data_IF_191868151182
#
_entry.id   IF_191868151182
#
_cell.length_a   1.000
_cell.length_b   1.000
_cell.length_c   1.000
_cell.angle_alpha   90.00
_cell.angle_beta   90.00
_cell.angle_gamma   90.00
#
_symmetry.space_group_name_H-M   'P 1'
#
loop_
_entity.id
_entity.type
_entity.pdbx_description
1 polymer ?
#
# COMPACT_ATOMS: atom_id res chain seq x y z
N UNK A 1 -3.98 35.32 -5.23
CA UNK A 1 -3.85 33.74 -5.72
C UNK A 1 -4.59 32.60 -4.69
N UNK A 2 -4.48 31.33 -4.92
CA UNK A 2 -5.08 30.47 -4.55
C UNK A 2 -4.81 29.43 -3.16
N UNK A 3 -3.19 30.40 -3.19
CA UNK A 3 -3.19 30.28 -1.40
C UNK A 3 -3.91 30.61 -0.29
N UNK A 4 -4.56 31.40 -0.06
CA UNK A 4 -5.93 31.83 0.98
C UNK A 4 -6.57 30.76 1.22
N UNK A 5 -7.26 30.34 -0.12
CA UNK A 5 -8.23 29.14 0.63
C UNK A 5 -7.65 27.55 0.56
N UNK A 6 -6.25 27.81 0.61
CA UNK A 6 -5.31 26.29 0.32
C UNK A 6 -4.70 25.31 1.94
N UNK A 7 -4.29 24.62 1.79
CA UNK A 7 -4.12 23.97 3.16
C UNK A 7 -2.44 23.09 2.66
N UNK A 8 -1.45 23.42 3.41
CA UNK A 8 -0.05 23.18 3.34
C UNK A 8 0.13 22.06 3.99
N UNK A 9 0.52 20.98 3.72
CA UNK A 9 1.75 20.08 4.36
C UNK A 9 3.19 20.53 4.20
N UNK A 10 4.25 20.11 5.10
CA UNK A 10 5.43 19.92 4.88
C UNK A 10 5.90 19.22 5.71
N UNK A 11 7.36 18.92 5.60
CA UNK A 11 8.18 18.02 6.46
C UNK A 11 8.95 19.26 6.73
N UNK A 12 9.88 18.72 8.10
CA UNK A 12 10.60 19.41 8.57
C UNK A 12 11.85 18.44 9.02
N UNK A 13 12.94 18.25 9.31
CA UNK A 13 13.69 17.95 10.21
C UNK A 13 13.74 17.77 11.72
N UNK A 14 13.70 16.76 12.43
CA UNK A 14 13.16 17.11 13.96
C UNK A 14 14.39 17.57 14.34
N UNK A 15 15.39 18.18 14.10
CA UNK A 15 16.36 19.09 14.27
C UNK A 15 16.58 20.50 13.82
N UNK A 16 15.21 20.80 13.58
CA UNK A 16 15.78 21.82 12.47
C UNK A 16 15.59 23.37 13.43
N UNK A 17 16.39 24.17 13.04
CA UNK A 17 15.98 25.33 14.04
C UNK A 17 15.11 26.08 13.34
N UNK A 18 14.68 27.32 14.22
CA UNK A 18 13.39 28.48 13.80
C UNK A 18 13.96 28.65 12.23
N UNK A 19 13.10 28.87 10.84
CA UNK A 19 13.51 29.70 9.99
C UNK A 19 14.37 28.64 8.97
N UNK A 20 14.72 27.54 9.14
CA UNK A 20 14.96 26.56 8.37
C UNK A 20 14.07 26.29 7.25
N UNK A 21 14.29 25.97 6.01
CA UNK A 21 13.62 25.23 4.78
C UNK A 21 12.97 24.03 4.98
N UNK A 22 11.54 23.62 4.81
CA UNK A 22 11.19 22.78 4.60
C UNK A 22 11.99 21.87 3.75
N UNK A 23 11.99 20.47 3.88
CA UNK A 23 12.33 19.20 3.41
C UNK A 23 11.77 19.10 2.22
N UNK A 24 10.27 18.91 2.40
CA UNK A 24 9.01 19.14 1.48
C UNK A 24 8.38 20.06 1.80
N UNK A 25 7.10 20.30 0.49
CA UNK A 25 5.86 20.47 0.57
C UNK A 25 4.69 20.42 -0.30
N UNK A 26 3.49 20.42 0.05
CA UNK A 26 2.77 20.51 -0.92
C UNK A 26 1.69 21.11 -0.25
N UNK A 27 0.57 21.63 -1.52
CA UNK A 27 -0.83 22.20 -1.29
C UNK A 27 -1.97 21.48 -1.93
N UNK A 28 -3.07 21.68 -1.01
CA UNK A 28 -4.16 21.21 -0.69
C UNK A 28 -4.93 22.18 -1.15
N UNK A 29 -6.11 22.00 -2.23
CA UNK A 29 -6.98 22.86 -2.41
C UNK A 29 -8.53 22.16 -2.59
N UNK A 30 -9.49 23.13 -1.86
CA UNK A 30 -11.16 22.09 -1.63
C UNK A 30 -11.92 22.58 -3.11
N UNK A 31 -12.49 21.65 -3.60
CA UNK A 31 -13.55 21.54 -4.08
C UNK A 31 -13.75 23.18 -4.52
N UNK A 32 -13.34 23.34 -6.19
CA UNK A 32 -14.03 24.51 -7.03
C UNK A 32 -13.15 25.43 -7.29
N UNK A 33 -11.92 25.25 -6.94
CA UNK A 33 -11.14 25.77 -6.54
C UNK A 33 -10.51 25.62 -8.03
N UNK A 34 -9.76 24.74 -8.26
CA UNK A 34 -9.12 24.06 -9.55
C UNK A 34 -10.38 23.39 -10.49
N UNK A 35 -10.37 22.45 -9.98
CA UNK A 35 -11.09 21.68 -10.15
C UNK A 35 -12.64 21.16 -9.03
N UNK A 36 -13.74 20.52 -10.02
CA UNK A 36 -14.79 20.31 -9.08
C UNK A 36 -14.54 19.20 -8.11
N UNK A 37 -13.04 18.80 -7.92
CA UNK A 37 -12.76 17.96 -7.07
C UNK A 37 -11.86 18.20 -6.09
N UNK A 38 -10.96 18.26 -5.17
CA UNK A 38 -9.82 18.82 -4.34
C UNK A 38 -8.73 18.18 -5.22
N UNK A 39 -7.57 18.76 -4.87
CA UNK A 39 -6.53 18.91 -6.02
C UNK A 39 -5.28 18.98 -4.79
N UNK A 40 -4.18 18.14 -5.64
CA UNK A 40 -2.95 18.11 -4.96
C UNK A 40 -1.89 19.25 -5.80
N UNK A 41 -1.29 19.73 -5.69
CA UNK A 41 -0.19 20.23 -6.17
C UNK A 41 0.93 21.08 -5.74
N UNK A 42 1.60 21.88 -6.05
CA UNK A 42 2.53 22.46 -5.66
C UNK A 42 4.02 21.55 -5.23
N UNK A 43 3.81 20.24 -5.31
CA UNK A 43 4.80 19.24 -4.82
C UNK A 43 6.21 19.30 -4.74
N UNK A 44 6.84 19.45 -3.81
CA UNK A 44 8.28 19.58 -4.26
C UNK A 44 8.99 19.12 -2.97
N UNK A 45 9.88 18.67 -3.50
CA UNK A 45 10.81 17.84 -1.73
C UNK A 45 12.52 18.61 -2.58
N UNK A 46 13.32 18.93 -1.46
CA UNK A 46 14.48 19.36 -1.71
C UNK A 46 15.58 17.92 -2.51
N UNK A 47 16.06 18.51 -3.30
CA UNK A 47 16.68 18.10 -4.14
C UNK A 47 18.17 16.71 -3.27
N UNK A 48 18.30 16.71 -2.19
CA UNK A 48 18.92 15.80 -1.04
C UNK A 48 17.76 15.22 -0.58
N UNK A 49 16.91 15.06 -0.73
CA UNK A 49 15.36 14.10 -0.38
C UNK A 49 15.02 13.22 -1.28
N UNK A 50 15.65 13.14 -3.01
CA UNK A 50 15.17 12.69 -3.52
C UNK A 50 15.99 11.23 -3.44
N UNK A 51 14.56 10.41 -4.15
CA UNK A 51 14.97 8.69 -3.98
C UNK A 51 15.19 8.72 -2.59
N UNK A 52 14.49 9.19 -1.69
CA UNK A 52 14.29 8.80 -0.23
C UNK A 52 13.27 7.91 0.65
N UNK A 53 11.94 8.11 -0.61
CA UNK A 53 10.56 7.91 -0.44
C UNK A 53 10.01 9.06 0.25
N UNK A 54 10.74 10.11 1.00
CA UNK A 54 9.85 11.49 1.06
C UNK A 54 8.77 11.94 0.69
N UNK A 55 9.01 11.89 -0.48
CA UNK A 55 8.15 12.23 -1.69
C UNK A 55 6.81 11.65 -2.15
N UNK A 56 7.26 10.22 -1.95
CA UNK A 56 6.10 9.10 -1.58
C UNK A 56 4.91 9.31 -0.29
N UNK A 57 5.58 9.09 0.71
CA UNK A 57 5.54 9.59 1.82
C UNK A 57 4.56 10.87 1.74
N UNK A 58 4.79 12.39 1.60
CA UNK A 58 4.20 13.16 1.48
C UNK A 58 2.97 13.27 0.75
N UNK A 59 3.19 12.92 -0.41
CA UNK A 59 1.91 12.15 -1.44
C UNK A 59 0.32 11.54 -0.61
N UNK A 60 1.21 10.55 -0.11
CA UNK A 60 0.30 9.30 0.38
C UNK A 60 -0.49 10.10 1.74
N UNK A 61 0.42 11.04 2.41
CA UNK A 61 -0.53 11.74 3.49
C UNK A 61 -1.02 13.06 3.14
N UNK A 62 -0.75 13.51 1.79
CA UNK A 62 -1.61 14.72 0.92
C UNK A 62 -3.08 13.57 0.82
N UNK A 63 -2.87 13.13 0.11
CA UNK A 63 -4.33 11.68 -0.35
C UNK A 63 -5.07 11.97 1.18
N UNK A 64 -4.76 11.02 1.78
CA UNK A 64 -5.34 11.10 3.45
C UNK A 64 -6.05 12.19 3.88
N UNK A 65 -5.16 13.41 3.43
CA UNK A 65 -5.78 14.15 4.20
C UNK A 65 -6.97 15.05 3.34
N UNK A 66 -7.05 14.81 1.90
CA UNK A 66 -8.24 15.42 0.99
C UNK A 66 -8.99 14.22 1.43
N UNK A 67 -8.95 12.73 1.58
CA UNK A 67 -10.18 11.94 2.19
C UNK A 67 -11.01 12.18 3.28
N UNK A 68 -9.82 12.82 4.48
CA UNK A 68 -10.55 13.29 5.54
C UNK A 68 -11.31 14.74 5.80
N UNK A 69 -10.60 15.67 4.93
CA UNK A 69 -11.06 16.46 4.63
C UNK A 69 -12.26 16.91 3.43
N UNK A 70 -12.36 16.48 2.97
CA UNK A 70 -13.26 15.99 1.81
C UNK A 70 -13.86 15.06 1.41
N UNK A 71 -14.26 13.97 2.24
CA UNK A 71 -15.24 12.82 1.98
C UNK A 71 -16.37 12.50 0.71
N UNK A 72 -15.63 11.91 -0.22
CA UNK A 72 -16.81 11.21 -1.36
C UNK A 72 -16.49 12.46 -2.09
N UNK A 73 -15.20 12.99 -2.29
CA UNK A 73 -14.57 13.25 -4.02
C UNK A 73 -13.42 12.11 -3.90
N UNK A 74 -13.18 12.38 -5.67
CA UNK A 74 -12.19 12.15 -5.82
C UNK A 74 -10.87 12.65 -5.89
N UNK A 75 -9.59 12.61 -5.65
CA UNK A 75 -8.63 13.86 -6.36
C UNK A 75 -8.25 13.78 -7.44
N UNK A 76 -8.10 15.02 -7.87
CA UNK A 76 -6.99 15.71 -9.29
C UNK A 76 -6.30 16.01 -8.82
N UNK A 77 -5.23 15.60 -9.68
CA UNK A 77 -3.92 16.43 -10.14
C UNK A 77 -3.24 16.43 -11.22
N UNK A 78 -2.28 17.87 -11.84
CA UNK A 78 -2.12 18.20 -12.75
C UNK A 78 -0.47 17.45 -12.73
N UNK A 79 -0.18 15.99 -13.31
CA UNK A 79 0.98 15.61 -13.31
C UNK A 79 2.07 15.76 -14.60
N UNK A 80 3.21 15.89 -14.18
CA UNK A 80 4.47 15.92 -15.28
C UNK A 80 4.52 14.31 -15.68
N UNK A 81 4.24 14.14 -17.38
CA UNK A 81 4.16 13.53 -18.11
C UNK A 81 4.68 12.17 -17.15
N UNK A 82 6.22 12.66 -17.16
CA UNK A 82 7.57 11.28 -16.76
C UNK A 82 7.08 10.90 -15.48
N UNK A 83 6.46 11.34 -14.23
CA UNK A 83 6.09 10.92 -13.14
C UNK A 83 4.73 9.86 -12.84
N UNK A 84 4.22 9.90 -14.17
CA UNK A 84 2.83 9.36 -14.26
C UNK A 84 3.30 7.50 -13.29
N UNK A 85 4.41 7.04 -13.89
CA UNK A 85 4.53 5.91 -12.81
C UNK A 85 4.47 5.82 -11.31
N UNK A 86 5.09 6.81 -10.98
CA UNK A 86 5.13 7.40 -9.57
C UNK A 86 3.58 7.78 -8.85
N UNK A 87 2.85 8.20 -9.76
CA UNK A 87 1.05 8.25 -9.39
C UNK A 87 0.91 7.28 -9.15
N UNK A 88 0.68 6.35 -10.44
CA UNK A 88 0.09 5.43 -10.30
C UNK A 88 0.36 4.81 -9.16
N UNK A 89 1.11 4.54 -8.59
CA UNK A 89 1.94 3.49 -7.58
C UNK A 89 1.17 4.29 -5.94
N UNK A 90 0.47 5.27 -6.30
CA UNK A 90 0.06 6.35 -5.09
C UNK A 90 -1.64 5.78 -5.55
N UNK A 91 -1.95 5.31 -6.59
CA UNK A 91 -3.39 5.24 -6.76
C UNK A 91 -4.06 5.88 -8.06
N UNK A 92 -3.28 7.09 -8.47
CA UNK A 92 -3.85 8.08 -9.28
C UNK A 92 -4.26 6.81 -10.39
N UNK A 93 -4.95 7.78 -11.75
CA UNK A 93 -5.19 7.43 -12.97
C UNK A 93 -5.39 8.18 -13.95
N UNK A 94 -4.52 8.16 -15.35
CA UNK A 94 -4.78 9.01 -16.00
C UNK A 94 -6.04 9.49 -16.29
N UNK A 95 -6.26 10.60 -16.72
CA UNK A 95 -7.59 10.89 -16.91
C UNK A 95 -7.63 12.34 -17.76
N UNK A 96 -7.63 12.64 -19.30
CA UNK A 96 -7.91 12.91 -20.31
C UNK A 96 -6.33 13.10 -21.11
N UNK A 97 -6.27 14.01 -21.62
CA UNK A 97 -5.23 14.09 -23.20
C UNK A 97 -3.98 14.93 -22.07
N UNK A 98 -2.87 14.44 -22.33
CA UNK A 98 -2.05 15.43 -22.43
C UNK A 98 -1.48 16.62 -22.76
N UNK A 99 -1.17 18.06 -22.03
CA UNK A 99 -0.99 19.45 -22.45
C UNK A 99 0.46 19.96 -22.04
N UNK A 100 0.65 20.90 -22.69
CA UNK A 100 1.72 21.87 -21.75
C UNK A 100 1.32 22.60 -20.79
N UNK A 101 2.05 22.82 -20.30
CA UNK A 101 1.84 23.69 -18.59
C UNK A 101 3.59 24.03 -18.25
N UNK A 102 3.70 25.12 -18.52
CA UNK A 102 5.31 25.92 -18.51
C UNK A 102 5.80 25.55 -19.64
N UNK A 103 5.75 24.67 -20.98
CA UNK A 103 6.69 24.12 -21.65
C UNK A 103 7.12 22.59 -21.37
N UNK A 104 6.49 21.91 -19.88
CA UNK A 104 6.62 20.83 -19.72
C UNK A 104 5.46 19.67 -19.83
N UNK A 105 5.87 18.69 -20.52
CA UNK A 105 4.32 17.84 -20.16
C UNK A 105 3.69 17.54 -19.79
N UNK A 106 2.58 17.86 -19.02
CA UNK A 106 1.73 17.15 -18.28
C UNK A 106 0.25 16.75 -18.61
N UNK A 107 -0.19 15.77 -17.65
CA UNK A 107 -1.48 14.88 -17.95
C UNK A 107 -2.40 14.93 -16.41
N UNK A 108 -3.71 15.28 -16.82
CA UNK A 108 -4.65 15.19 -15.66
C UNK A 108 -4.54 13.88 -15.40
N UNK A 109 -4.20 13.61 -13.96
CA UNK A 109 -4.90 12.34 -12.91
C UNK A 109 -5.93 12.67 -12.02
N UNK A 110 -6.51 11.22 -11.70
CA UNK A 110 -7.48 11.27 -11.14
C UNK A 110 -7.78 10.29 -9.88
N UNK A 111 -7.22 10.38 -8.77
CA UNK A 111 -7.52 9.20 -7.65
C UNK A 111 -8.80 9.20 -7.11
N UNK A 112 -9.34 7.63 -7.77
CA UNK A 112 -11.21 7.66 -7.21
C UNK A 112 -11.65 7.77 -5.44
N UNK A 113 -12.30 8.00 -5.26
CA UNK A 113 -13.03 8.20 -3.62
C UNK A 113 -13.06 6.45 -3.91
N UNK A 114 -11.80 5.62 -2.25
CA UNK A 114 -12.03 4.57 -1.70
C UNK A 114 -12.84 3.44 -2.90
N UNK A 115 -12.21 2.78 -4.37
CA UNK A 115 -12.73 2.47 -5.17
C UNK A 115 -12.06 0.78 -4.66
N UNK A 116 -12.93 0.09 -4.27
CA UNK A 116 -12.95 -1.29 -3.97
C UNK A 116 -12.11 -1.96 -5.19
N UNK A 117 -12.41 -1.70 -5.93
CA UNK A 117 -11.95 -1.86 -7.42
C UNK A 117 -10.79 -1.33 -7.38
N UNK A 118 -10.01 -0.52 -7.07
CA UNK A 118 -8.77 0.21 -7.53
C UNK A 118 -7.60 -0.90 -6.01
N UNK A 119 -8.58 -1.28 -4.89
CA UNK A 119 -7.50 -1.75 -3.44
C UNK A 119 -7.50 -3.18 -4.06
N UNK A 120 -8.61 -3.98 -4.73
CA UNK A 120 -8.76 -5.12 -5.07
C UNK A 120 -7.28 -5.31 -6.27
N UNK A 121 -7.01 -4.52 -7.37
CA UNK A 121 -6.71 -4.53 -8.09
C UNK A 121 -4.99 -3.97 -7.84
N UNK A 122 -4.98 -3.71 -7.23
CA UNK A 122 -3.53 -3.23 -6.05
C UNK A 122 -3.04 -4.74 -5.84
N UNK A 123 -3.72 -5.43 -4.91
CA UNK A 123 -3.28 -6.20 -3.92
C UNK A 123 -2.86 -6.97 -5.33
N UNK A 124 -4.11 -7.51 -6.29
CA UNK A 124 -4.13 -8.74 -7.21
C UNK A 124 -3.20 -8.54 -8.38
N UNK A 125 -2.97 -7.35 -8.43
CA UNK A 125 -1.24 -7.13 -9.10
C UNK A 125 -0.18 -7.58 -8.11
N UNK A 126 -0.11 -7.72 -7.17
CA UNK A 126 1.31 -7.69 -6.60
C UNK A 126 1.24 -9.37 -6.37
N UNK A 127 0.09 -9.73 -6.22
CA UNK A 127 0.11 -11.28 -6.27
C UNK A 127 0.32 -12.11 -7.74
N UNK A 128 0.29 -11.38 -8.77
CA UNK A 128 0.61 -11.82 -10.42
C UNK A 128 1.91 -11.58 -10.33
N UNK A 129 2.28 -11.06 -9.38
CA UNK A 129 3.86 -10.27 -9.58
C UNK A 129 4.68 -11.52 -8.66
N UNK A 130 3.95 -11.77 -7.78
CA UNK A 130 4.50 -12.61 -7.05
C UNK A 130 4.67 -14.34 -7.51
N UNK A 131 3.46 -14.40 -8.32
CA UNK A 131 3.15 -15.76 -8.80
C UNK A 131 4.45 -15.79 -9.99
N UNK A 132 4.52 -15.34 -10.80
CA UNK A 132 5.50 -14.75 -12.11
C UNK A 132 6.93 -15.10 -11.26
N UNK A 133 7.28 -14.52 -10.68
CA UNK A 133 8.59 -14.77 -9.20
C UNK A 133 8.34 -16.43 -8.92
N UNK A 134 7.66 -16.41 -8.50
CA UNK A 134 7.04 -18.13 -7.57
C UNK A 134 7.74 -19.29 -9.17
N UNK A 135 6.93 -19.05 -10.09
CA UNK A 135 6.77 -19.78 -10.99
C UNK A 135 8.31 -20.17 -11.98
N UNK A 136 9.12 -19.10 -11.97
CA UNK A 136 10.24 -18.34 -12.41
C UNK A 136 11.39 -19.45 -11.74
N UNK A 137 11.43 -19.36 -10.34
CA UNK A 137 12.25 -20.29 -9.40
C UNK A 137 12.50 -22.19 -9.83
N UNK A 138 13.40 -22.29 -9.33
CA UNK A 138 13.57 -24.03 -9.88
C UNK A 138 13.30 -24.68 -8.51
N UNK A 139 12.75 -25.77 -8.35
CA UNK A 139 12.04 -26.44 -7.55
C UNK A 139 13.13 -27.18 -6.95
N UNK A 140 13.92 -26.53 -6.73
CA UNK A 140 15.50 -27.04 -5.44
C UNK A 140 14.69 -26.64 -4.06
N UNK A 141 13.95 -27.77 -3.71
CA UNK A 141 13.61 -27.78 -2.14
C UNK A 141 14.31 -27.70 -1.07
N UNK A 142 15.51 -27.57 -1.27
CA UNK A 142 16.86 -27.55 -0.15
C UNK A 142 17.21 -26.41 -0.20
N UNK A 143 16.86 -25.29 -0.98
CA UNK A 143 17.05 -24.06 -1.27
C UNK A 143 16.38 -23.19 0.18
N UNK A 144 17.01 -22.78 0.61
CA UNK A 144 16.08 -22.15 2.33
C UNK A 144 16.86 -20.57 2.56
N UNK A 145 15.42 -20.10 2.76
CA UNK A 145 15.54 -18.04 2.92
C UNK A 145 16.35 -17.79 4.22
N UNK A 146 17.14 -17.31 4.76
CA UNK A 146 17.67 -16.90 5.37
C UNK A 146 17.23 -17.26 7.15
N UNK A 147 15.74 -17.24 7.41
CA UNK A 147 15.05 -17.61 7.95
C UNK A 147 14.77 -18.97 8.09
N UNK A 148 15.14 -19.69 7.15
CA UNK A 148 14.51 -21.69 7.15
C UNK A 148 13.71 -21.58 6.55
N UNK A 149 12.88 -20.61 5.82
CA UNK A 149 11.73 -21.17 4.61
C UNK A 149 12.44 -21.27 3.14
N UNK A 150 11.46 -22.12 2.43
CA UNK A 150 11.93 -22.70 1.32
C UNK A 150 10.50 -21.74 0.36
N UNK A 151 10.34 -21.41 -0.90
CA UNK A 151 9.41 -20.89 -1.63
C UNK A 151 8.31 -21.27 -1.12
N UNK A 152 7.66 -22.85 -1.05
CA UNK A 152 6.53 -23.12 -0.89
C UNK A 152 6.32 -22.07 0.38
N UNK A 153 6.84 -22.64 1.62
CA UNK A 153 6.31 -22.30 3.09
C UNK A 153 6.08 -20.81 2.85
N UNK A 154 7.13 -19.78 1.89
CA UNK A 154 6.82 -18.49 1.72
C UNK A 154 4.79 -18.34 1.50
N UNK A 155 4.50 -19.06 0.38
CA UNK A 155 3.33 -19.37 -0.27
C UNK A 155 2.47 -19.42 0.80
N UNK A 156 2.62 -20.86 1.53
CA UNK A 156 1.60 -20.73 2.76
C UNK A 156 1.38 -20.14 3.39
N UNK A 157 2.81 -19.40 4.42
CA UNK A 157 2.40 -17.73 5.06
C UNK A 157 1.72 -17.03 4.30
N UNK A 158 2.04 -16.30 3.53
CA UNK A 158 0.97 -15.72 2.37
C UNK A 158 -0.77 -16.53 2.35
N UNK A 159 -1.07 -17.35 2.41
CA UNK A 159 -2.13 -17.72 2.70
C UNK A 159 -2.69 -17.61 4.03
N UNK A 160 -1.76 -18.17 5.19
CA UNK A 160 -2.42 -18.20 6.30
C UNK A 160 -2.92 -17.00 6.78
N UNK A 161 -1.58 -15.80 6.52
CA UNK A 161 -1.88 -14.13 7.09
C UNK A 161 -3.34 -13.79 6.44
N UNK A 162 -3.32 -13.97 4.71
CA UNK A 162 -4.41 -13.56 3.84
C UNK A 162 -5.79 -14.02 4.80
N UNK A 163 -5.75 -15.12 4.87
CA UNK A 163 -6.79 -15.98 5.32
C UNK A 163 -7.68 -15.25 6.63
N UNK A 164 -6.50 -15.28 7.51
CA UNK A 164 -6.62 -15.24 8.70
C UNK A 164 -6.78 -13.44 9.21
N UNK A 165 -6.54 -12.48 8.16
CA UNK A 165 -7.12 -11.18 7.95
C UNK A 165 -8.56 -11.08 7.54
N UNK A 166 -8.99 -11.96 6.41
CA UNK A 166 -10.10 -11.55 6.19
C UNK A 166 -11.28 -12.36 7.06
N UNK A 167 -10.65 -13.27 7.95
CA UNK A 167 -11.55 -13.84 8.91
C UNK A 167 -11.81 -12.76 10.20
N UNK A 168 -10.51 -11.97 10.38
CA UNK A 168 -10.77 -10.99 11.19
C UNK A 168 -11.57 -9.69 10.67
N UNK A 169 -11.20 -9.17 9.25
CA UNK A 169 -12.42 -8.04 9.11
C UNK A 169 -13.80 -8.65 8.92
N UNK A 170 -14.16 -10.12 8.39
CA UNK A 170 -15.77 -10.65 8.40
C UNK A 170 -15.91 -10.24 10.14
N UNK A 171 -15.08 -10.40 10.72
CA UNK A 171 -15.53 -10.47 12.76
C UNK A 171 -15.76 -9.32 12.73
N UNK A 172 -14.98 -8.41 12.04
CA UNK A 172 -15.59 -6.71 12.24
C UNK A 172 -16.45 -6.17 11.95
N UNK A 173 -16.69 -6.31 10.55
CA UNK A 173 -18.27 -5.55 9.65
C UNK A 173 -18.94 -6.33 10.40
N UNK A 174 -18.94 -7.11 11.36
CA UNK A 174 -20.42 -6.86 12.54
C UNK A 174 -20.68 -6.17 13.44
N UNK A 175 -19.48 -5.05 13.51
CA UNK A 175 -19.88 -3.89 14.21
C UNK A 175 -19.97 -3.04 13.50
N UNK A 176 -21.12 -1.65 14.11
CA UNK A 176 -21.12 -0.44 13.07
C UNK A 176 -19.69 0.84 12.94
N UNK A 177 -19.56 1.07 12.11
CA UNK A 177 -18.61 1.79 11.36
C UNK A 177 -18.29 2.89 12.80
N UNK A 178 -19.49 3.45 12.77
CA UNK A 178 -19.87 4.44 13.93
C UNK A 178 -19.48 4.25 15.54
N UNK A 179 -19.02 2.91 15.66
CA UNK A 179 -18.59 2.85 17.26
C UNK A 179 -16.78 2.42 17.08
N UNK A 180 -16.31 2.79 16.15
CA UNK A 180 -14.73 2.33 15.63
C UNK A 180 -14.10 3.91 15.94
N UNK A 181 -12.85 4.00 16.31
CA UNK A 181 -11.96 4.84 16.33
C UNK A 181 -11.97 5.89 14.93
N UNK A 182 -11.94 6.90 14.77
CA UNK A 182 -11.97 7.65 13.47
C UNK A 182 -10.50 7.47 12.80
N UNK A 183 -9.70 7.70 12.05
CA UNK A 183 -8.99 7.75 11.47
C UNK A 183 -8.08 9.04 12.25
N UNK A 184 -6.99 8.60 12.61
CA UNK A 184 -5.88 9.41 12.83
C UNK A 184 -4.85 9.69 11.51
N UNK A 185 -4.79 11.47 11.63
CA UNK A 185 -3.71 11.71 10.45
C UNK A 185 -2.30 11.71 10.36
N UNK A 186 -1.37 11.48 11.99
CA UNK A 186 -0.41 11.63 12.22
C UNK A 186 -0.29 9.93 12.69
N UNK A 187 -0.92 9.05 12.75
CA UNK A 187 -0.98 7.22 13.22
C UNK A 187 -1.07 6.83 11.68
N UNK A 188 -1.70 7.26 10.84
CA UNK A 188 -2.07 6.71 9.59
C UNK A 188 -1.01 6.50 8.52
N UNK A 189 -1.03 5.68 8.16
CA UNK A 189 0.36 5.06 7.13
C UNK A 189 1.61 4.58 7.19
N UNK A 190 1.59 4.92 8.57
CA UNK A 190 2.96 4.41 9.52
C UNK A 190 3.18 2.83 9.16
N UNK A 191 1.97 2.28 8.76
CA UNK A 191 2.22 0.63 8.67
C UNK A 191 2.23 0.31 7.45
N UNK A 192 1.66 1.08 6.44
CA UNK A 192 2.15 0.45 5.04
C UNK A 192 3.55 1.30 4.61
N UNK A 193 4.04 2.59 5.45
CA UNK A 193 5.29 2.92 5.12
C UNK A 193 6.51 1.49 5.63
N UNK A 194 6.23 1.10 7.13
CA UNK A 194 7.09 0.00 7.91
C UNK A 194 7.02 -1.02 6.97
N UNK A 195 6.14 -1.70 6.11
CA UNK A 195 6.17 -2.67 5.50
C UNK A 195 7.11 -2.55 4.27
N UNK A 196 6.82 -1.14 3.83
CA UNK A 196 7.67 -0.75 2.75
C UNK A 196 9.10 -0.47 2.93
N UNK A 197 9.72 0.30 3.74
CA UNK A 197 10.92 0.33 4.37
C UNK A 197 11.67 -1.36 4.28
N UNK A 198 10.75 -2.32 4.87
CA UNK A 198 11.35 -3.17 5.61
C UNK A 198 11.65 -4.40 3.91
N UNK A 199 11.94 -3.22 2.99
CA UNK A 199 12.57 -4.06 1.51
C UNK A 199 13.65 -4.90 1.62
N UNK A 200 14.76 -4.51 2.91
CA UNK A 200 16.04 -5.20 3.22
C UNK A 200 15.77 -5.58 4.64
N UNK A 201 16.01 -6.96 5.14
CA UNK A 201 16.55 -7.62 6.02
C UNK A 201 16.07 -7.61 7.33
N UNK A 202 14.70 -6.74 7.68
CA UNK A 202 14.41 -6.81 8.90
C UNK A 202 13.84 -8.04 9.28
N UNK A 203 14.17 -9.10 9.77
CA UNK A 203 12.95 -10.49 10.34
C UNK A 203 11.75 -9.59 10.63
N UNK A 204 10.78 -10.29 10.70
CA UNK A 204 9.46 -9.98 11.67
C UNK A 204 10.02 -11.15 12.84
N UNK A 205 11.34 -11.40 13.05
CA UNK A 205 11.25 -11.37 14.19
C UNK A 205 10.63 -10.97 15.69
N UNK A 206 9.16 -11.32 15.57
CA UNK A 206 8.51 -11.27 16.89
C UNK A 206 7.94 -12.39 17.24
N UNK A 207 8.76 -12.97 18.73
CA UNK A 207 8.72 -14.48 19.02
C UNK A 207 6.77 -14.16 19.69
N UNK A 208 6.65 -12.94 19.77
CA UNK A 208 5.41 -13.09 20.71
C UNK A 208 4.48 -12.52 19.80
N UNK A 209 4.47 -12.27 18.79
CA UNK A 209 3.50 -11.46 17.23
C UNK A 209 2.96 -12.24 16.99
N UNK A 210 2.59 -13.84 16.70
CA UNK A 210 2.41 -14.38 16.30
C UNK A 210 2.16 -14.45 14.38
N UNK A 211 3.34 -14.71 14.31
CA UNK A 211 4.00 -14.52 12.97
C UNK A 211 2.44 -16.51 12.38
N UNK A 212 2.18 -16.57 11.23
CA UNK A 212 1.19 -17.64 11.21
C UNK A 212 1.81 -18.51 10.43
N UNK A 213 2.86 -19.21 11.26
CA UNK A 213 3.81 -19.96 10.84
C UNK A 213 2.73 -21.24 9.52
N UNK A 214 3.91 -21.35 8.54
CA UNK A 214 3.39 -22.22 7.67
C UNK A 214 2.32 -23.14 7.86
N UNK A 215 2.71 -23.85 8.90
CA UNK A 215 1.91 -25.28 9.64
C UNK A 215 0.36 -24.99 9.87
N UNK A 216 -0.09 -23.52 9.96
CA UNK A 216 -1.14 -23.54 10.03
C UNK A 216 -2.10 -23.21 8.76
N UNK A 217 -1.63 -23.72 7.85
CA UNK A 217 -2.09 -24.26 6.46
C UNK A 217 -2.00 -25.08 5.82
N UNK A 218 -3.69 -26.02 5.70
CA UNK A 218 -3.94 -27.10 6.01
C UNK A 218 -2.87 -28.30 5.23
N UNK A 219 -2.97 -29.56 5.75
CA UNK A 219 -1.99 -30.29 5.01
C UNK A 219 -2.68 -30.82 3.91
N UNK A 220 -4.25 -30.56 3.07
CA UNK A 220 -4.57 -31.05 2.57
C UNK A 220 -4.17 -30.44 0.69
N UNK A 221 -3.27 -29.62 0.84
CA UNK A 221 -3.03 -29.06 -0.31
C UNK A 221 -1.15 -29.79 -0.36
N UNK A 222 -1.29 -31.02 -2.32
CA UNK A 222 0.01 -31.60 -2.30
C UNK A 222 0.65 -31.15 -2.86
N UNK A 223 0.04 -30.05 -4.25
CA UNK A 223 0.86 -29.09 -5.34
C UNK A 223 1.08 -27.52 -5.17
N UNK A 224 2.15 -27.68 -5.57
CA UNK A 224 2.57 -25.97 -5.86
C UNK A 224 1.55 -25.15 -6.80
N UNK A 225 1.11 -25.79 -7.62
CA UNK A 225 -0.61 -25.67 -8.45
C UNK A 225 -1.66 -25.29 -8.15
N UNK A 226 -1.62 -26.45 -6.88
CA UNK A 226 -3.00 -26.55 -6.33
C UNK A 226 -2.79 -25.41 -4.85
N UNK A 227 -2.03 -25.09 -4.65
CA UNK A 227 -1.42 -24.09 -3.45
C UNK A 227 -1.84 -22.71 -4.02
N UNK A 228 -1.08 -22.37 -5.39
CA UNK A 228 -1.54 -21.31 -6.20
C UNK A 228 -2.69 -21.43 -6.36
N UNK A 229 -3.97 -21.82 -6.74
CA UNK A 229 -4.99 -22.06 -7.28
C UNK A 229 -5.96 -21.16 -5.94
N UNK A 230 -5.31 -21.93 -4.76
CA UNK A 230 -5.91 -22.44 -3.53
C UNK A 230 -5.87 -21.15 -2.78
N UNK A 231 -5.02 -20.05 -2.92
CA UNK A 231 -4.31 -18.75 -3.02
C UNK A 231 -5.01 -17.33 -3.44
N UNK A 232 -5.72 -17.82 -4.82
CA UNK A 232 -6.01 -16.97 -5.82
C UNK A 232 -7.44 -17.33 -5.66
N UNK A 233 -8.10 -18.32 -5.22
CA UNK A 233 -9.24 -18.48 -5.36
C UNK A 233 -9.78 -17.74 -3.72
N UNK A 234 -9.05 -18.43 -2.83
CA UNK A 234 -9.32 -17.72 -1.02
C UNK A 234 -9.50 -16.41 -1.15
N UNK A 235 -8.82 -15.66 -1.97
CA UNK A 235 -8.36 -14.24 -2.48
C UNK A 235 -9.53 -13.36 -2.84
N UNK A 236 -9.84 -13.99 -3.81
CA UNK A 236 -11.07 -13.65 -4.45
C UNK A 236 -12.17 -13.50 -3.85
N UNK A 237 -12.14 -14.88 -3.60
CA UNK A 237 -13.57 -14.90 -2.30
C UNK A 237 -13.67 -14.15 -0.93
N UNK A 238 -12.32 -13.93 -0.42
CA UNK A 238 -12.22 -12.87 0.72
C UNK A 238 -12.93 -11.40 -0.01
N UNK A 239 -12.08 -11.06 -0.53
CA UNK A 239 -12.22 -9.61 -1.24
C UNK A 239 -13.99 -9.48 -1.65
N UNK A 240 -14.67 -10.88 -1.97
CA UNK A 240 -15.80 -10.66 -2.30
C UNK A 240 -17.12 -10.23 -1.33
N UNK A 241 -16.36 -10.94 -0.14
CA UNK A 241 -17.18 -11.40 0.77
C UNK A 241 -16.98 -9.23 1.91
N UNK A 242 -15.57 -9.48 1.73
CA UNK A 242 -15.59 -7.98 2.52
C UNK A 242 -15.74 -6.94 1.98
N UNK A 243 -16.05 -6.77 0.55
CA UNK A 243 -16.88 -5.51 -0.34
C UNK A 243 -18.10 -5.98 -0.18
N UNK A 244 -19.46 -6.66 0.05
CA UNK A 244 -19.77 -7.04 0.46
C UNK A 244 -20.25 -6.84 2.04
N UNK A 245 -19.69 -7.19 2.48
CA UNK A 245 -19.70 -6.60 4.29
C UNK A 245 -19.81 -5.42 4.74
N UNK A 246 -18.95 -4.50 3.81
CA UNK A 246 -18.33 -3.44 4.13
C UNK A 246 -18.51 -2.27 3.43
N UNK A 247 -19.36 -2.52 1.82
CA UNK A 247 -20.13 -1.58 1.62
C UNK A 247 -20.34 -0.03 1.82
N UNK A 248 -20.41 0.05 3.06
CA UNK A 248 -20.67 1.61 3.39
C UNK A 248 -19.72 2.36 3.25
N UNK A 249 -19.94 3.32 3.11
CA UNK A 249 -18.39 3.96 2.81
C UNK A 249 -17.78 5.06 4.21
N UNK A 250 -18.42 4.54 5.07
CA UNK A 250 -18.48 5.15 6.81
C UNK A 250 -17.13 4.05 6.87
N UNK A 251 -17.12 2.63 6.64
CA UNK A 251 -15.44 1.82 6.84
C UNK A 251 -14.68 2.38 6.62
N UNK A 252 -14.36 3.20 5.61
CA UNK A 252 -12.89 3.79 5.37
C UNK A 252 -12.88 5.05 5.79
N UNK A 253 -13.60 5.87 6.71
CA UNK A 253 -12.87 6.84 7.64
C UNK A 253 -12.80 6.36 9.20
N UNK A 254 -12.96 5.18 9.02
CA UNK A 254 -12.36 4.23 10.44
C UNK A 254 -11.22 3.76 10.83
N UNK A 255 -10.84 3.12 12.18
CA UNK A 255 -9.83 2.48 12.04
C UNK A 255 -10.68 1.00 12.01
N UNK A 256 -9.63 0.11 11.34
CA UNK A 256 -10.49 -1.52 11.04
C UNK A 256 -9.85 -2.35 11.61
N UNK A 257 -8.19 -2.17 11.61
CA UNK A 257 -7.10 -3.45 11.90
C UNK A 257 -6.19 -2.59 12.44
N UNK A 258 -5.87 -3.83 13.73
CA UNK A 258 -4.59 -3.28 14.80
C UNK A 258 -3.81 -4.16 14.59
N UNK A 259 -2.61 -4.05 13.70
CA UNK A 259 -1.10 -4.60 13.64
C UNK A 259 -0.40 -4.49 14.59
N UNK A 260 0.49 -5.51 15.19
CA UNK A 260 0.98 -5.36 16.29
C UNK A 260 2.48 -4.44 16.05
N UNK A 261 2.89 -4.20 14.94
CA UNK A 261 3.98 -3.45 14.75
C UNK A 261 3.29 -1.84 13.69
N UNK A 262 2.49 -2.37 13.19
CA UNK A 262 2.24 -0.96 12.18
C UNK A 262 0.90 -0.05 13.10
N UNK A 263 0.33 -0.49 14.16
CA UNK A 263 -0.48 0.27 15.03
C UNK A 263 -1.68 0.21 14.04
N UNK A 264 -2.29 1.04 14.42
CA UNK A 264 -4.11 1.01 13.94
C UNK A 264 -3.85 1.59 12.35
N UNK A 265 -4.98 0.94 11.51
CA UNK A 265 -4.72 0.23 10.13
C UNK A 265 -5.95 1.03 9.78
N UNK A 266 -6.59 1.99 8.89
CA UNK A 266 -7.66 2.30 7.96
C UNK A 266 -8.09 1.12 7.18
N UNK A 267 -9.27 0.80 6.32
CA UNK A 267 -9.80 0.15 5.59
C UNK A 267 -8.51 -0.86 4.32
N UNK A 268 -8.47 1.43 3.79
CA UNK A 268 -7.26 1.64 2.52
C UNK A 268 -6.03 1.05 3.29
N UNK A 269 -5.50 1.65 4.57
CA UNK A 269 -3.93 0.74 4.54
C UNK A 269 -4.07 -0.39 5.31
N UNK A 270 -4.79 -1.23 5.49
CA UNK A 270 -5.12 -2.76 5.49
C UNK A 270 -4.78 -3.17 4.36
N UNK A 271 -5.55 -2.77 3.14
CA UNK A 271 -5.36 -3.50 2.10
C UNK A 271 -4.14 -3.16 1.28
N UNK A 272 -3.97 -2.05 1.21
CA UNK A 272 -2.16 -1.30 0.91
C UNK A 272 -1.09 -2.64 1.58
N UNK A 273 -1.61 -2.52 2.93
CA UNK A 273 -0.21 -3.21 3.33
C UNK A 273 -0.82 -5.11 2.72
N UNK A 274 -1.62 -5.62 2.86
CA UNK A 274 -1.50 -6.73 2.01
C UNK A 274 -0.73 -6.91 0.71
N UNK A 275 -0.94 -5.71 -0.22
CA UNK A 275 -0.16 -5.92 -1.03
C UNK A 275 1.88 -5.30 -0.66
N UNK A 276 1.77 -4.60 -0.07
CA UNK A 276 3.30 -4.42 0.69
C UNK A 276 3.80 -5.72 0.95
N UNK A 277 3.25 -6.16 1.61
CA UNK A 277 3.31 -7.60 2.66
C UNK A 277 3.75 -8.89 1.29
N UNK A 278 2.90 -8.97 0.11
CA UNK A 278 3.35 -9.66 -0.78
C UNK A 278 4.80 -9.48 -1.74
N UNK A 279 4.99 -7.94 -1.68
CA UNK A 279 5.70 -7.50 -2.49
C UNK A 279 7.06 -7.78 -1.62
N UNK A 280 6.88 -7.47 -0.38
CA UNK A 280 8.22 -8.34 0.27
C UNK A 280 8.47 -9.46 0.34
N UNK A 281 7.70 -10.06 0.54
CA UNK A 281 7.59 -11.69 0.33
C UNK A 281 8.24 -11.72 -1.15
N UNK A 282 7.88 -11.30 -2.58
CA UNK A 282 8.53 -11.25 -3.81
C UNK A 282 9.91 -10.82 -3.68
N UNK A 283 10.23 -9.89 -2.67
CA UNK A 283 11.90 -9.44 -2.65
C UNK A 283 12.43 -10.94 -1.61
N UNK A 284 12.02 -11.89 -1.26
CA UNK A 284 12.94 -12.66 -0.30
C UNK A 284 12.77 -13.97 -1.46
N UNK A 285 11.96 -14.16 -2.58
CA UNK A 285 12.36 -15.04 -3.21
C UNK A 285 13.18 -14.59 -4.29
N UNK A 286 12.91 -13.49 -4.66
CA UNK A 286 14.07 -12.51 -5.64
C UNK A 286 15.86 -13.03 -5.04
N UNK A 287 15.98 -12.72 -3.62
CA UNK A 287 16.81 -12.87 -3.10
C UNK A 287 17.51 -14.55 -3.09
N UNK A 288 16.72 -15.90 -2.85
CA UNK A 288 17.00 -16.78 -3.10
C UNK A 288 17.71 -17.37 -4.36
N UNK A 289 16.96 -16.52 -5.92
CA UNK A 289 17.19 -17.07 -6.86
C UNK A 289 18.56 -16.87 -7.40
N UNK A 290 19.32 -15.51 -6.84
CA UNK A 290 20.71 -14.76 -6.49
C UNK A 290 21.62 -15.63 -5.95
N UNK A 291 21.06 -16.32 -5.17
CA UNK A 291 22.20 -16.99 -4.13
C UNK A 291 22.45 -18.22 -4.56
N UNK A 292 21.07 -18.85 -5.52
CA UNK A 292 21.47 -20.02 -6.38
C UNK A 292 22.65 -19.94 -7.20
N UNK A 293 22.08 -18.95 -8.16
CA UNK A 293 23.25 -18.59 -9.75
C UNK A 293 24.58 -18.42 -9.31
N UNK A 294 24.56 -18.03 -8.00
CA UNK A 294 26.19 -17.65 -7.08
C UNK A 294 26.74 -19.02 -6.48
N UNK A 295 25.92 -20.29 -6.58
CA UNK A 295 26.24 -21.45 -5.98
C UNK A 295 26.39 -22.53 -7.37
N UNK A 296 25.92 -22.11 -8.24
CA UNK A 296 26.44 -22.72 -9.62
C UNK A 296 27.53 -22.20 -10.20
N UNK A 297 27.95 -21.86 -9.75
CA UNK A 297 28.95 -20.71 -11.24
C UNK A 297 30.49 -21.00 -10.21
#
# INVERSE_FOLDING_TARGET
>A
GKDLDSIHLWSERSDAGPGEAAESVVRLLPPGISYDVPSIGRVACKDTQRGTGLGQELMERSVRACQRLWPQYAVQISAQQYLIGFYESIGFQVAGEGYLEDNIPHIGMIRPWHSWGHMIHLVSKAALEFEAVYRGLADDHQSVLEDGWNKKEVLKHLIASESSLFAYMQKKSQASPETLPALDLESDGRGVKLVRDLKSDIRWDDPTGGILSPESVAEAVSSDDDLMAFWNESRASGFQRMREDMANDAWWTVQVFRHPKAGYLSLYDTLAFMAEHIRHHIYQLQRLDSKLQDKGA
#
